data_IF_081611679368
#
_entry.id   IF_081611679368
#
_cell.length_a   1.000
_cell.length_b   1.000
_cell.length_c   1.000
_cell.angle_alpha   90.00
_cell.angle_beta   90.00
_cell.angle_gamma   90.00
#
_symmetry.space_group_name_H-M   'P 1'
#
loop_
_entity.id
_entity.type
_entity.pdbx_description
1 polymer ?
#
# COMPACT_ATOMS: atom_id res chain seq x y z
N UNK A 1 -35.96 50.98 15.05
CA UNK A 1 -35.19 50.09 14.95
C UNK A 1 -34.75 49.98 13.53
N UNK A 2 -33.61 50.21 13.07
CA UNK A 2 -33.53 50.61 11.79
C UNK A 2 -33.41 49.17 11.25
N UNK A 3 -33.88 50.17 9.66
CA UNK A 3 -34.08 49.19 8.47
C UNK A 3 -32.84 48.44 8.07
N UNK A 4 -31.91 49.35 7.73
CA UNK A 4 -30.24 49.11 7.67
C UNK A 4 -30.01 47.45 8.21
N UNK A 5 -30.01 47.86 9.43
CA UNK A 5 -29.57 46.03 10.58
C UNK A 5 -30.63 45.07 9.57
N UNK A 6 -31.63 45.32 9.37
CA UNK A 6 -32.43 44.18 9.24
C UNK A 6 -31.88 43.52 7.66
N UNK A 7 -31.88 44.37 6.59
CA UNK A 7 -31.41 44.25 5.38
C UNK A 7 -30.10 43.82 5.32
N UNK A 8 -29.10 43.94 6.77
CA UNK A 8 -27.62 43.07 6.53
C UNK A 8 -28.16 41.90 6.85
N UNK A 9 -28.49 41.93 8.04
CA UNK A 9 -29.45 40.46 8.65
C UNK A 9 -29.49 39.43 7.31
N UNK A 10 -30.16 40.01 6.40
CA UNK A 10 -31.00 39.32 5.66
C UNK A 10 -29.95 38.92 4.58
N UNK A 11 -28.84 39.55 4.30
CA UNK A 11 -27.47 39.54 3.13
C UNK A 11 -26.96 38.40 4.02
N UNK A 12 -26.56 38.54 5.14
CA UNK A 12 -25.66 37.56 5.73
C UNK A 12 -26.21 36.42 5.57
N UNK A 13 -27.63 35.80 6.24
CA UNK A 13 -28.55 34.53 6.27
C UNK A 13 -28.30 34.55 4.56
N UNK A 14 -28.10 34.77 3.51
CA UNK A 14 -28.39 34.22 2.25
C UNK A 14 -26.93 33.60 2.03
N UNK A 15 -25.89 34.78 2.21
CA UNK A 15 -24.55 34.59 1.77
C UNK A 15 -24.17 33.16 2.44
N UNK A 16 -24.41 32.84 3.93
CA UNK A 16 -24.75 31.62 4.30
C UNK A 16 -25.07 30.21 4.03
N UNK A 17 -26.40 30.77 3.53
CA UNK A 17 -27.13 29.71 3.05
C UNK A 17 -26.51 29.14 2.12
N UNK A 18 -26.09 29.98 1.04
CA UNK A 18 -25.51 29.60 -0.29
C UNK A 18 -23.84 29.14 -0.03
N UNK A 19 -23.11 29.72 0.93
CA UNK A 19 -22.16 28.62 1.61
C UNK A 19 -22.57 27.22 1.85
N UNK A 20 -23.17 27.14 3.09
CA UNK A 20 -24.00 25.33 3.23
C UNK A 20 -24.40 24.94 1.70
N UNK A 21 -25.16 25.79 0.78
CA UNK A 21 -25.60 24.65 -0.41
C UNK A 21 -24.14 24.68 -1.45
N UNK A 22 -23.46 25.14 -1.15
CA UNK A 22 -22.23 24.62 -2.04
C UNK A 22 -21.46 23.12 -2.07
N UNK A 23 -22.54 22.19 -3.02
CA UNK A 23 -22.08 21.28 -3.38
C UNK A 23 -20.44 21.30 -3.52
N UNK A 24 -19.63 20.28 -2.05
CA UNK A 24 -18.02 20.33 -2.75
C UNK A 24 -17.92 19.69 -3.85
N UNK A 25 -17.40 20.67 -4.83
CA UNK A 25 -17.18 20.20 -6.20
C UNK A 25 -16.29 18.57 -6.37
N UNK A 26 -17.14 17.27 -6.33
CA UNK A 26 -17.14 15.79 -6.04
C UNK A 26 -15.66 15.46 -6.89
N UNK A 27 -14.57 16.52 -7.86
CA UNK A 27 -13.83 15.92 -8.43
C UNK A 27 -12.55 15.42 -7.88
N UNK A 28 -12.23 14.22 -7.56
CA UNK A 28 -10.61 13.65 -6.82
C UNK A 28 -9.87 14.09 -7.17
N UNK A 29 -8.96 14.63 -6.14
CA UNK A 29 -7.84 14.96 -6.66
C UNK A 29 -6.84 14.40 -7.59
N UNK A 30 -6.13 15.00 -8.73
CA UNK A 30 -5.28 14.25 -9.51
C UNK A 30 -4.18 13.03 -8.94
N UNK A 31 -3.83 13.31 -7.50
CA UNK A 31 -3.49 12.53 -6.80
C UNK A 31 -3.73 11.28 -6.59
N UNK A 32 -5.66 11.44 -5.94
CA UNK A 32 -6.29 10.34 -5.68
C UNK A 32 -6.80 9.37 -7.19
N UNK A 33 -6.97 10.36 -8.19
CA UNK A 33 -6.67 9.64 -9.42
C UNK A 33 -6.19 8.64 -9.79
N UNK A 34 -4.66 9.18 -9.95
CA UNK A 34 -3.31 8.63 -9.89
C UNK A 34 -3.21 7.40 -8.80
N UNK A 35 -3.83 7.29 -7.63
CA UNK A 35 -3.77 6.36 -6.47
C UNK A 35 -5.18 5.32 -6.91
N UNK A 36 -5.98 5.70 -7.24
CA UNK A 36 -7.18 5.00 -7.77
C UNK A 36 -6.95 3.87 -9.16
N UNK A 37 -5.79 4.97 -10.01
CA UNK A 37 -5.13 3.96 -11.32
C UNK A 37 -4.25 2.89 -10.96
N UNK A 38 -3.34 2.89 -9.97
CA UNK A 38 -2.31 2.25 -9.14
C UNK A 38 -2.77 1.10 -8.78
N UNK A 39 -4.32 1.14 -8.17
CA UNK A 39 -5.03 0.05 -7.79
C UNK A 39 -5.72 -0.83 -8.95
N UNK A 40 -6.03 0.01 -9.57
CA UNK A 40 -6.68 -0.90 -10.72
C UNK A 40 -5.37 -1.46 -12.07
N UNK A 41 -4.21 -0.87 -11.69
CA UNK A 41 -3.27 -1.87 -12.33
C UNK A 41 -2.67 -3.09 -11.30
N UNK A 42 -2.68 -2.95 -9.93
CA UNK A 42 -2.46 -3.69 -9.84
C UNK A 42 -3.78 -4.82 -9.20
N UNK A 43 -4.75 -4.33 -9.32
CA UNK A 43 -6.05 -5.46 -9.48
C UNK A 43 -6.11 -6.26 -10.74
N UNK A 44 -5.67 -5.63 -11.87
CA UNK A 44 -5.37 -6.51 -13.30
C UNK A 44 -4.85 -7.11 -13.44
N UNK A 45 -3.37 -7.10 -12.97
CA UNK A 45 -2.22 -7.79 -13.12
C UNK A 45 -2.44 -9.12 -12.26
N UNK A 46 -3.19 -9.27 -10.90
CA UNK A 46 -3.78 -10.07 -10.23
C UNK A 46 -4.77 -10.88 -11.06
N UNK A 47 -5.93 -10.11 -11.73
CA UNK A 47 -6.86 -10.82 -12.40
C UNK A 47 -5.85 -11.86 -13.68
N UNK A 48 -5.49 -11.47 -14.36
CA UNK A 48 -4.21 -11.81 -15.39
C UNK A 48 -3.07 -12.66 -15.05
N UNK A 49 -2.88 -13.35 -13.71
CA UNK A 49 -1.46 -13.80 -13.19
C UNK A 49 -0.17 -13.36 -13.88
N UNK A 50 -0.09 -11.82 -14.09
CA UNK A 50 1.14 -11.26 -14.75
C UNK A 50 1.84 -11.02 -12.99
N UNK A 51 1.87 -11.68 -12.42
CA UNK A 51 2.86 -11.30 -11.44
C UNK A 51 4.69 -11.54 -11.29
N UNK A 52 4.96 -11.08 -12.67
CA UNK A 52 5.79 -10.47 -12.70
C UNK A 52 6.06 -9.26 -13.40
N UNK A 53 4.93 -8.19 -12.75
CA UNK A 53 4.71 -7.09 -13.13
C UNK A 53 5.28 -5.99 -11.48
N UNK A 54 6.67 -5.10 -11.78
CA UNK A 54 6.28 -4.25 -10.93
C UNK A 54 6.29 -4.01 -9.86
N UNK A 55 4.56 -3.56 -10.36
CA UNK A 55 3.31 -2.92 -9.26
C UNK A 55 2.80 -4.00 -8.81
N UNK A 56 2.93 -4.57 -9.08
CA UNK A 56 2.39 -6.38 -8.77
C UNK A 56 3.43 -6.70 -6.89
N UNK A 57 4.68 -6.65 -7.38
CA UNK A 57 5.49 -6.83 -6.24
C UNK A 57 5.38 -5.59 -5.24
N UNK A 58 5.33 -4.17 -5.82
CA UNK A 58 5.04 -3.05 -4.62
C UNK A 58 4.29 -3.34 -4.04
N UNK A 59 2.94 -3.56 -4.50
CA UNK A 59 1.44 -3.23 -3.84
C UNK A 59 1.42 -4.31 -2.65
N UNK A 60 1.56 -5.21 -3.70
CA UNK A 60 1.35 -6.70 -2.67
C UNK A 60 2.98 -7.03 -1.48
N UNK A 61 3.28 -6.40 -1.57
CA UNK A 61 4.73 -6.56 -0.26
C UNK A 61 4.62 -5.52 0.42
N UNK A 62 4.19 -4.09 0.09
CA UNK A 62 3.36 -2.99 1.01
C UNK A 62 2.22 -3.85 1.93
N UNK A 63 1.22 -4.28 1.02
CA UNK A 63 0.17 -4.95 1.56
C UNK A 63 0.19 -5.96 2.55
N UNK A 64 1.10 -6.85 2.12
CA UNK A 64 0.97 -8.06 2.72
C UNK A 64 1.77 -8.23 4.27
N UNK A 65 3.05 -6.72 4.23
CA UNK A 65 3.54 -6.60 5.24
C UNK A 65 3.11 -6.09 6.05
N UNK A 66 1.70 -4.98 6.12
CA UNK A 66 0.83 -4.10 6.52
C UNK A 66 -0.36 -4.93 7.38
N UNK A 67 -0.27 -6.28 6.50
CA UNK A 67 -1.99 -7.04 7.52
C UNK A 67 -1.10 -8.09 7.83
N UNK A 68 0.36 -8.66 7.74
CA UNK A 68 0.60 -9.63 8.82
C UNK A 68 1.99 -9.99 8.72
N UNK A 69 2.87 -9.02 8.28
CA UNK A 69 4.55 -9.50 8.32
C UNK A 69 4.76 -9.92 6.93
N UNK A 70 5.72 -9.92 7.39
CA UNK A 70 7.28 -10.93 6.24
C UNK A 70 6.76 -12.36 5.92
N UNK A 71 6.42 -12.74 6.75
CA UNK A 71 6.04 -14.32 7.00
C UNK A 71 4.33 -14.32 5.79
N UNK A 72 3.47 -13.70 6.24
CA UNK A 72 2.59 -14.02 5.40
C UNK A 72 2.89 -13.52 3.80
N UNK A 73 3.90 -12.47 3.85
CA UNK A 73 4.22 -12.36 2.29
C UNK A 73 4.93 -13.04 1.77
N UNK A 74 5.69 -14.14 2.53
CA UNK A 74 6.41 -15.07 2.04
C UNK A 74 5.53 -16.48 1.60
N UNK A 75 4.63 -16.45 2.36
CA UNK A 75 3.69 -18.09 1.94
C UNK A 75 3.02 -17.64 1.21
N UNK A 76 2.05 -16.59 1.28
CA UNK A 76 1.47 -15.85 0.10
C UNK A 76 1.96 -16.32 -1.44
N UNK A 77 3.22 -15.63 -1.60
CA UNK A 77 3.77 -15.18 -2.93
C UNK A 77 4.64 -17.16 -3.57
N UNK A 78 4.71 -17.41 -2.07
CA UNK A 78 5.40 -18.89 -2.81
C UNK A 78 3.80 -19.82 -3.10
N UNK A 79 2.35 -19.73 -2.22
CA UNK A 79 1.37 -20.36 -2.43
C UNK A 79 1.34 -19.81 -3.99
N UNK A 80 1.05 -18.78 -4.43
CA UNK A 80 0.71 -18.07 -6.09
C UNK A 80 1.88 -18.40 -6.72
N UNK A 81 2.75 -19.51 -6.63
CA UNK A 81 3.88 -19.71 -7.26
C UNK A 81 4.56 -18.67 -7.56
N UNK A 82 4.43 -17.66 -7.16
CA UNK A 82 5.52 -16.28 -7.71
C UNK A 82 6.89 -16.40 -7.76
N UNK A 83 7.54 -16.09 -8.76
CA UNK A 83 9.03 -16.27 -9.10
C UNK A 83 9.71 -15.22 -8.06
N UNK A 84 10.43 -15.16 -7.23
CA UNK A 84 11.01 -14.91 -5.96
C UNK A 84 12.39 -14.42 -6.11
N UNK A 85 13.23 -15.27 -7.67
CA UNK A 85 14.32 -14.08 -8.56
C UNK A 85 13.45 -12.82 -9.00
N UNK A 86 12.41 -12.95 -9.88
CA UNK A 86 11.65 -11.62 -10.07
C UNK A 86 11.32 -10.73 -9.02
N UNK A 87 10.92 -11.48 -7.80
CA UNK A 87 10.44 -10.58 -6.46
C UNK A 87 11.73 -9.23 -5.80
N UNK A 88 12.81 -10.51 -6.19
CA UNK A 88 14.19 -10.05 -5.46
C UNK A 88 14.46 -8.64 -6.20
N UNK A 89 14.57 -8.96 -7.60
CA UNK A 89 15.01 -7.89 -8.65
C UNK A 89 14.06 -6.12 -8.56
N UNK A 90 12.73 -6.51 -8.31
CA UNK A 90 12.22 -5.47 -8.03
C UNK A 90 12.03 -4.74 -6.68
N UNK A 91 12.27 -5.78 -6.10
CA UNK A 91 12.55 -4.90 -4.18
C UNK A 91 13.91 -4.26 -3.93
N UNK A 92 15.01 -4.91 -4.85
CA UNK A 92 16.27 -4.43 -4.75
C UNK A 92 16.30 -3.04 -5.43
N UNK A 93 15.20 -2.52 -6.33
CA UNK A 93 15.09 -1.28 -7.27
C UNK A 93 14.43 -0.51 -6.27
N UNK A 94 13.39 -1.25 -5.74
CA UNK A 94 12.28 0.01 -4.83
C UNK A 94 12.32 0.37 -3.52
N UNK A 95 13.12 -0.51 -2.97
CA UNK A 95 13.27 -0.37 -1.03
C UNK A 95 14.86 0.38 -1.43
N UNK A 96 14.55 0.81 0.07
CA UNK A 96 15.97 1.45 0.17
C UNK A 96 16.76 0.70 0.50
N UNK A 97 18.47 1.14 0.47
CA UNK A 97 19.26 -0.31 0.91
C UNK A 97 18.96 -0.91 2.25
N UNK A 98 18.58 -0.27 3.57
CA UNK A 98 18.08 -0.40 4.65
C UNK A 98 17.09 -1.95 4.52
N UNK A 99 15.97 -1.18 4.12
CA UNK A 99 14.89 -2.08 3.72
C UNK A 99 14.86 -3.35 2.90
N UNK A 100 15.76 -3.20 1.68
CA UNK A 100 16.35 -4.35 0.63
C UNK A 100 16.86 -4.94 2.06
N UNK A 101 17.94 -4.93 2.44
CA UNK A 101 18.95 -5.88 3.34
C UNK A 101 17.64 -6.91 4.34
N UNK A 102 17.12 -5.79 5.04
CA UNK A 102 16.24 -6.52 5.87
C UNK A 102 15.27 -7.24 5.31
N UNK A 103 14.57 -6.92 4.14
CA UNK A 103 13.36 -7.96 3.24
C UNK A 103 14.62 -9.07 2.87
N UNK A 104 15.90 -8.75 2.29
CA UNK A 104 16.70 -10.36 2.17
C UNK A 104 17.31 -11.17 3.48
N UNK A 105 17.32 -10.48 4.51
CA UNK A 105 17.55 -11.49 5.51
C UNK A 105 16.51 -12.22 5.90
N UNK A 106 15.30 -11.62 6.14
CA UNK A 106 14.24 -12.45 6.21
C UNK A 106 13.50 -13.78 5.17
N UNK A 107 13.75 -12.71 4.01
CA UNK A 107 13.73 -14.15 2.47
C UNK A 107 14.50 -15.30 3.28
N UNK A 108 15.87 -14.74 3.02
CA UNK A 108 16.60 -16.20 3.31
C UNK A 108 16.51 -16.79 4.91
N UNK A 109 16.04 -16.27 5.83
CA UNK A 109 15.31 -17.21 7.04
C UNK A 109 14.49 -18.06 6.31
N UNK A 110 12.96 -17.26 5.60
CA UNK A 110 12.43 -17.96 5.41
C UNK A 110 12.24 -19.26 4.47
N UNK A 111 13.82 -19.17 3.77
CA UNK A 111 13.90 -20.44 2.54
C UNK A 111 14.71 -21.26 3.67
N UNK A 112 15.29 -21.05 4.62
CA UNK A 112 16.17 -22.11 5.96
C UNK A 112 15.25 -22.58 6.43
N UNK A 113 14.13 -22.02 7.13
CA UNK A 113 12.94 -22.87 7.60
C UNK A 113 12.20 -23.69 6.81
N UNK A 114 12.15 -23.79 5.64
CA UNK A 114 12.10 -24.94 4.15
C UNK A 114 10.43 -25.62 4.74
N UNK A 115 9.89 -24.44 5.20
CA UNK A 115 8.64 -24.62 5.28
C UNK A 115 7.29 -24.83 4.12
N UNK A 116 6.99 -26.17 4.23
CA UNK A 116 5.70 -27.18 3.41
C UNK A 116 4.24 -26.38 3.67
N UNK A 117 4.62 -25.44 2.88
CA UNK A 117 2.63 -24.67 2.87
C UNK A 117 1.73 -25.29 2.54
N UNK A 118 1.17 -26.26 3.30
CA UNK A 118 -0.10 -26.56 2.71
C UNK A 118 -1.50 -25.65 2.59
N UNK A 119 -1.76 -24.66 3.66
CA UNK A 119 -2.76 -24.16 4.01
C UNK A 119 -2.03 -23.09 4.68
N UNK A 120 -2.29 -21.62 4.61
CA UNK A 120 -1.79 -20.44 5.44
C UNK A 120 -2.27 -20.55 6.59
N UNK A 121 -3.53 -20.60 6.95
CA UNK A 121 -4.52 -20.90 8.09
C UNK A 121 -3.96 -21.35 9.37
N UNK A 122 -3.08 -22.57 9.05
CA UNK A 122 -2.73 -23.72 10.08
C UNK A 122 -1.39 -24.12 10.43
N UNK A 123 -0.05 -23.11 9.93
CA UNK A 123 1.13 -23.04 10.20
C UNK A 123 1.71 -22.04 10.76
N UNK A 124 0.82 -21.09 11.33
CA UNK A 124 1.94 -19.45 12.05
C UNK A 124 1.40 -19.96 13.25
N UNK A 125 2.18 -20.71 13.84
CA UNK A 125 2.47 -21.02 15.65
C UNK A 125 3.08 -19.84 15.90
N UNK A 126 3.13 -18.73 16.88
CA UNK A 126 3.39 -17.56 17.20
C UNK A 126 4.74 -17.79 17.39
N UNK A 127 5.65 -18.87 17.72
CA UNK A 127 6.98 -18.93 17.84
C UNK A 127 7.58 -18.59 16.28
N UNK A 128 6.87 -19.22 15.22
CA UNK A 128 7.34 -18.56 13.76
C UNK A 128 7.01 -17.30 13.94
N UNK A 129 6.11 -16.50 13.97
CA UNK A 129 5.63 -15.03 13.91
C UNK A 129 6.83 -14.62 14.36
N UNK A 130 6.96 -15.10 15.68
CA UNK A 130 8.38 -14.12 16.68
C UNK A 130 9.47 -14.36 15.47
N UNK A 131 10.13 -15.44 15.21
CA UNK A 131 11.32 -14.82 14.29
C UNK A 131 11.27 -14.20 13.43
N UNK A 132 10.11 -13.28 12.86
CA UNK A 132 10.25 -12.17 11.79
C UNK A 132 9.69 -11.17 12.40
N UNK A 133 9.47 -10.96 13.38
CA UNK A 133 8.83 -9.74 13.69
C UNK A 133 10.05 -8.56 14.02
N UNK A 134 11.28 -9.05 14.21
CA UNK A 134 12.22 -7.89 14.17
C UNK A 134 12.61 -6.85 12.65
N UNK A 135 11.92 -8.02 11.56
CA UNK A 135 11.96 -7.82 10.13
C UNK A 135 10.69 -6.75 9.94
N UNK A 136 9.70 -7.27 10.28
CA UNK A 136 8.46 -6.56 10.22
C UNK A 136 8.74 -5.07 11.18
N UNK A 137 9.12 -4.90 12.64
CA UNK A 137 9.11 -3.86 13.02
C UNK A 137 10.11 -2.80 12.04
N UNK A 138 11.14 -3.50 11.47
CA UNK A 138 12.39 -2.59 10.50
C UNK A 138 11.68 -2.14 9.69
N UNK A 139 10.15 -2.83 8.79
CA UNK A 139 9.82 -2.68 8.07
C UNK A 139 8.71 -1.20 8.48
N UNK A 140 8.09 -1.24 9.22
CA UNK A 140 6.72 0.07 9.99
C UNK A 140 8.04 0.98 10.34
N UNK A 141 8.76 0.71 10.71
CA UNK A 141 9.56 2.04 11.68
C UNK A 141 10.37 2.89 10.28
N UNK A 142 10.46 2.05 8.85
CA UNK A 142 10.89 2.87 7.65
C UNK A 142 10.24 2.68 6.69
N UNK A 143 8.84 2.92 6.54
CA UNK A 143 7.69 2.38 5.97
C UNK A 143 7.29 4.19 5.00
N UNK A 144 7.95 4.97 5.44
CA UNK A 144 7.78 5.71 4.56
C UNK A 144 8.34 5.82 3.14
N UNK A 145 9.43 5.06 3.62
CA UNK A 145 10.41 5.24 2.14
C UNK A 145 9.84 4.21 1.00
N UNK A 146 9.48 3.04 1.03
CA UNK A 146 8.31 2.16 0.40
C UNK A 146 7.54 3.24 -0.63
N UNK A 147 6.21 4.01 1.08
CA UNK A 147 5.12 4.76 0.33
C UNK A 147 6.28 5.71 -0.76
N UNK A 148 6.70 6.69 -0.04
CA UNK A 148 7.45 7.41 -1.14
C UNK A 148 7.12 6.96 -2.32
N UNK A 149 8.44 5.70 -2.92
CA UNK A 149 8.37 5.12 -3.86
C UNK A 149 7.35 4.78 -4.60
N UNK A 150 6.45 4.12 -4.06
CA UNK A 150 4.84 3.83 -4.55
C UNK A 150 4.20 5.23 -5.42
N UNK A 151 4.11 6.29 -4.65
CA UNK A 151 3.86 7.41 -4.60
C UNK A 151 4.70 8.07 -6.09
N UNK A 152 5.50 8.18 -5.80
CA UNK A 152 6.39 8.21 -7.26
C UNK A 152 6.51 7.47 -8.62
N UNK A 153 6.07 6.09 -8.37
CA UNK A 153 5.66 5.92 -9.39
C UNK A 153 4.21 6.44 -9.64
N UNK A 154 3.45 5.93 -9.07
CA UNK A 154 2.08 6.41 -9.07
C UNK A 154 1.93 7.97 -10.10
N UNK A 155 2.89 8.77 -9.64
CA UNK A 155 2.83 10.50 -10.24
C UNK A 155 3.55 9.97 -11.70
N UNK A 156 3.84 8.97 -12.28
CA UNK A 156 4.46 8.44 -13.51
C UNK A 156 3.40 7.71 -14.76
N UNK A 157 2.28 7.50 -13.96
CA UNK A 157 1.00 7.32 -14.39
C UNK A 157 0.07 8.42 -15.38
N UNK A 158 0.15 7.86 -16.74
CA UNK A 158 -1.05 8.80 -17.12
C UNK A 158 -2.38 8.61 -16.65
N UNK A 159 -3.08 9.83 -16.50
CA UNK A 159 -4.36 9.42 -16.18
C UNK A 159 -5.58 9.59 -17.75
#
# INVERSE_FOLDING_TARGET
MCIKRIIEKIKLRKSIRDFLNKKPDKRLSIEDQKWNKLWQLWSDVTLNNNYDNYIYTLMTYSSEINNGGHLQFFLNESNNQVNFDTINQHLKTALSPLLYDNYFKAYNLFKSLNLKVECIEDYVDVEMENHFQEFDKCFYDNEESINQTIKDYANTIEL
#
